data_IF_579396158110
#
_entry.id   IF_579396158110
#
_cell.length_a   1.000
_cell.length_b   1.000
_cell.length_c   1.000
_cell.angle_alpha   90.00
_cell.angle_beta   90.00
_cell.angle_gamma   90.00
#
_symmetry.space_group_name_H-M   'P 1'
#
loop_
_entity.id
_entity.type
_entity.pdbx_description
1 polymer ?
#
# COMPACT_ATOMS: atom_id res chain seq x y z
N UNK A 1 -2.72 -14.59 44.83
CA UNK A 1 -2.41 -14.92 43.34
C UNK A 1 -1.99 -13.79 42.35
N UNK A 2 -2.16 -12.73 42.67
CA UNK A 2 -2.17 -11.82 41.64
C UNK A 2 -0.23 -11.32 41.71
N UNK A 3 0.16 -11.05 43.00
CA UNK A 3 1.72 -10.10 42.73
C UNK A 3 2.89 -10.92 42.03
N UNK A 4 2.89 -11.73 42.38
CA UNK A 4 3.59 -12.84 41.67
C UNK A 4 3.42 -12.68 39.84
N UNK A 5 1.98 -12.79 39.54
CA UNK A 5 1.65 -12.81 38.11
C UNK A 5 2.15 -10.86 37.86
N UNK A 6 2.05 -10.08 38.52
CA UNK A 6 2.47 -8.57 38.09
C UNK A 6 4.08 -8.56 38.08
N UNK A 7 4.46 -9.30 39.17
CA UNK A 7 6.19 -8.87 38.89
C UNK A 7 6.86 -9.96 37.50
N UNK A 8 5.98 -10.99 37.69
CA UNK A 8 6.80 -11.50 36.12
C UNK A 8 6.39 -11.02 35.40
N UNK A 9 5.23 -10.52 34.84
CA UNK A 9 4.77 -9.86 33.74
C UNK A 9 5.99 -8.43 33.90
N UNK A 10 5.95 -7.32 34.93
CA UNK A 10 7.10 -6.37 35.22
C UNK A 10 8.55 -7.11 34.66
N UNK A 11 9.08 -8.07 34.85
CA UNK A 11 10.29 -8.66 34.88
C UNK A 11 10.49 -9.00 32.98
N UNK A 12 9.24 -9.42 32.14
CA UNK A 12 9.01 -9.65 31.19
C UNK A 12 9.31 -8.42 30.85
N UNK A 13 8.40 -7.97 31.20
CA UNK A 13 8.48 -6.47 30.02
C UNK A 13 10.12 -5.34 30.07
N UNK A 14 10.67 -5.75 31.26
CA UNK A 14 11.95 -5.31 31.63
C UNK A 14 13.29 -6.04 30.66
N UNK A 15 12.70 -7.17 30.12
CA UNK A 15 13.78 -8.09 29.85
C UNK A 15 13.53 -7.94 27.88
N UNK A 16 12.35 -7.58 27.80
CA UNK A 16 11.86 -7.13 26.28
C UNK A 16 12.94 -5.91 26.14
N UNK A 17 12.36 -5.09 26.80
CA UNK A 17 12.88 -3.64 26.69
C UNK A 17 14.62 -3.60 26.62
N UNK A 18 14.88 -4.36 27.15
CA UNK A 18 16.35 -4.16 27.57
C UNK A 18 17.19 -5.18 26.24
N UNK A 19 16.33 -6.61 25.75
CA UNK A 19 16.51 -7.56 24.03
C UNK A 19 16.20 -6.15 22.99
N UNK A 20 15.46 -5.14 23.10
CA UNK A 20 14.72 -4.36 21.87
C UNK A 20 15.77 -3.34 22.46
N UNK A 21 16.50 -2.58 23.31
CA UNK A 21 17.53 -1.77 23.43
C UNK A 21 18.85 -2.33 22.83
N UNK A 22 19.32 -3.53 22.64
CA UNK A 22 20.17 -4.25 22.38
C UNK A 22 20.58 -4.20 20.89
N UNK A 23 19.14 -4.47 20.12
CA UNK A 23 18.81 -4.99 18.96
C UNK A 23 19.17 -3.43 18.19
N UNK A 24 18.45 -2.58 18.67
CA UNK A 24 18.17 -1.43 18.50
C UNK A 24 19.70 -0.79 18.34
N UNK A 25 20.65 -0.38 19.47
CA UNK A 25 22.35 -0.23 19.48
C UNK A 25 22.35 -1.04 18.64
N UNK A 26 22.39 -2.37 18.25
CA UNK A 26 23.02 -3.16 16.81
C UNK A 26 22.80 -2.89 15.83
N UNK A 27 21.70 -2.13 15.25
CA UNK A 27 21.28 -1.60 14.16
C UNK A 27 21.91 -0.47 14.07
N UNK A 28 22.11 0.31 14.85
CA UNK A 28 22.30 1.43 14.48
C UNK A 28 23.66 1.53 14.34
N UNK A 29 24.55 0.71 15.49
CA UNK A 29 26.21 0.73 15.24
C UNK A 29 26.45 0.31 13.42
N UNK A 30 25.65 -0.73 13.59
CA UNK A 30 25.64 -1.33 11.66
C UNK A 30 25.18 -0.11 10.70
N UNK A 31 24.29 0.87 11.16
CA UNK A 31 24.05 1.94 9.85
C UNK A 31 25.14 3.04 10.06
N UNK A 32 25.59 2.89 11.42
CA UNK A 32 26.97 4.21 11.32
C UNK A 32 28.02 3.65 10.33
N UNK A 33 28.21 2.28 10.70
CA UNK A 33 29.20 1.71 9.61
C UNK A 33 28.89 1.48 8.38
N UNK A 34 27.84 1.98 7.74
CA UNK A 34 27.23 1.53 6.49
C UNK A 34 27.99 3.23 5.46
N UNK A 35 28.12 4.52 6.00
CA UNK A 35 28.69 5.20 5.73
C UNK A 35 27.37 6.04 4.85
N UNK A 36 27.84 7.12 4.01
CA UNK A 36 26.67 8.00 3.62
C UNK A 36 25.49 7.30 2.93
N UNK A 37 25.54 6.43 2.22
CA UNK A 37 24.22 5.79 1.51
C UNK A 37 23.33 5.37 2.24
N UNK A 38 23.49 5.46 3.55
CA UNK A 38 23.01 4.92 4.84
C UNK A 38 21.12 5.68 4.58
N UNK A 39 22.00 6.91 4.65
CA UNK A 39 20.79 8.29 4.73
C UNK A 39 20.01 7.98 3.67
N UNK A 40 20.08 7.81 2.85
CA UNK A 40 19.42 8.37 1.85
C UNK A 40 18.42 6.54 1.60
N UNK A 41 18.72 5.97 1.94
CA UNK A 41 18.64 4.52 1.94
C UNK A 41 17.07 4.61 3.07
N UNK A 42 17.84 4.87 4.24
CA UNK A 42 16.51 5.46 5.51
C UNK A 42 15.40 6.34 5.21
N UNK A 43 15.86 7.18 4.37
CA UNK A 43 14.79 8.32 3.92
C UNK A 43 14.04 7.49 2.68
N UNK A 44 14.19 6.65 1.91
CA UNK A 44 13.64 5.79 0.99
C UNK A 44 12.23 5.17 2.04
N UNK A 45 12.94 4.34 3.14
CA UNK A 45 11.88 3.63 3.94
C UNK A 45 10.99 4.65 4.38
N UNK A 46 11.60 6.32 5.17
CA UNK A 46 10.64 6.56 5.79
C UNK A 46 9.35 7.04 5.13
N UNK A 47 10.08 7.86 3.77
CA UNK A 47 9.09 8.77 2.93
C UNK A 47 7.66 7.32 1.79
N UNK A 48 8.92 6.04 1.97
CA UNK A 48 7.44 4.97 0.93
C UNK A 48 6.50 4.34 2.34
N UNK A 49 7.28 4.71 3.54
CA UNK A 49 5.93 4.06 4.81
C UNK A 49 5.28 5.18 5.06
N UNK A 50 5.55 6.91 4.49
CA UNK A 50 4.54 7.77 5.08
C UNK A 50 3.41 7.50 3.79
N UNK A 51 3.48 6.88 2.41
CA UNK A 51 2.75 6.81 1.25
C UNK A 51 1.75 5.20 1.65
N UNK A 52 2.50 4.60 2.40
CA UNK A 52 1.77 3.20 2.86
C UNK A 52 0.91 3.53 3.99
N UNK A 53 1.39 4.51 5.22
CA UNK A 53 -0.36 4.83 6.05
C UNK A 53 -1.01 5.98 5.03
N UNK A 54 -0.46 6.38 4.72
CA UNK A 54 -1.84 7.27 3.18
C UNK A 54 -2.69 6.14 2.85
N UNK A 55 -1.83 5.36 2.38
CA UNK A 55 -2.97 4.33 1.36
C UNK A 55 -3.66 3.63 2.57
N UNK A 56 -3.41 3.05 3.37
CA UNK A 56 -4.37 2.17 4.31
C UNK A 56 -5.34 2.86 4.98
N UNK A 57 -5.34 4.39 4.95
CA UNK A 57 -6.56 5.24 5.74
C UNK A 57 -7.36 5.26 4.39
N UNK A 58 -6.95 6.05 2.91
CA UNK A 58 -7.12 5.90 2.09
C UNK A 58 -8.36 4.73 1.81
N UNK A 59 -8.10 3.38 1.47
CA UNK A 59 -8.28 2.28 1.14
C UNK A 59 -9.22 1.80 2.40
N UNK A 60 -9.18 1.91 3.62
CA UNK A 60 -9.89 1.56 4.79
C UNK A 60 -11.19 2.02 5.14
N UNK A 61 -10.92 3.27 4.29
CA UNK A 61 -12.22 4.58 4.17
C UNK A 61 -13.00 4.39 2.77
N UNK A 62 -12.70 3.75 1.80
CA UNK A 62 -13.37 3.17 0.66
C UNK A 62 -14.35 1.82 0.62
N UNK A 63 -13.87 1.25 1.92
CA UNK A 63 -15.14 0.10 1.94
C UNK A 63 -16.33 0.41 2.25
N UNK A 64 -17.10 -0.28 1.77
CA UNK A 64 -18.34 -0.16 2.14
C UNK A 64 -19.58 -1.33 2.68
N UNK A 65 -20.16 -1.32 3.34
CA UNK A 65 -21.02 -2.98 3.01
C UNK A 65 -21.35 -3.01 1.71
N UNK A 66 -20.71 -3.75 0.76
CA UNK A 66 -21.25 -3.67 -0.71
C UNK A 66 -22.71 -4.48 -0.70
N UNK A 67 -23.13 -5.83 0.16
CA UNK A 67 -24.09 -6.39 0.01
C UNK A 67 -25.05 -5.53 0.34
N UNK A 68 -24.97 -5.03 1.63
CA UNK A 68 -25.77 -4.09 2.29
C UNK A 68 -26.38 -2.88 1.52
N UNK A 69 -25.69 -2.22 0.45
CA UNK A 69 -25.76 -1.35 -0.72
C UNK A 69 -26.64 -1.48 -1.65
N UNK A 70 -26.33 -2.68 -2.00
CA UNK A 70 -26.32 -3.16 -3.32
C UNK A 70 -28.28 -3.56 -2.84
N UNK A 71 -28.26 -4.23 -1.68
CA UNK A 71 -29.83 -4.59 -1.33
C UNK A 71 -30.54 -2.99 -1.03
N UNK A 72 -29.85 -2.10 -0.31
CA UNK A 72 -30.83 -1.07 -0.51
C UNK A 72 -30.90 0.03 -1.71
N UNK A 73 -30.23 0.05 -3.07
CA UNK A 73 -30.08 0.38 -4.26
C UNK A 73 -31.54 -0.49 -4.61
N UNK A 74 -31.37 -1.73 -5.07
CA UNK A 74 -32.81 -2.43 -5.21
C UNK A 74 -33.98 -2.60 -4.83
N UNK A 75 -33.54 -2.36 -3.45
CA UNK A 75 -35.20 -1.76 -3.43
C UNK A 75 -35.83 -0.16 -3.00
N UNK A 76 -34.45 0.17 -3.02
CA UNK A 76 -34.84 1.96 -3.58
C UNK A 76 -35.41 2.02 -5.63
N UNK A 77 -35.20 1.23 -6.28
CA UNK A 77 -35.28 0.98 -7.55
C UNK A 77 -36.61 0.09 -7.92
N UNK A 78 -37.19 -0.60 -7.02
CA UNK A 78 -38.68 -1.36 -6.60
C UNK A 78 -39.64 -0.24 -6.80
N UNK A 79 -38.90 0.42 -5.31
CA UNK A 79 -40.14 1.41 -4.74
C UNK A 79 -40.66 2.98 -5.17
N UNK A 80 -39.62 3.48 -6.05
CA UNK A 80 -39.37 4.39 -6.09
C UNK A 80 -38.57 4.98 -7.82
N UNK A 81 -38.29 3.89 -8.49
CA UNK A 81 -37.29 3.89 -9.77
C UNK A 81 -35.84 4.64 -9.32
N UNK A 82 -35.64 5.00 -10.91
CA UNK A 82 -34.05 5.35 -11.29
C UNK A 82 -33.63 6.21 -10.00
N UNK A 83 -34.82 7.70 -10.06
CA UNK A 83 -34.29 8.51 -8.95
C UNK A 83 -34.23 8.59 -7.74
N UNK A 84 -35.08 7.65 -7.13
CA UNK A 84 -34.78 7.12 -5.44
C UNK A 84 -33.71 6.07 -5.63
N UNK A 85 -33.03 5.20 -6.81
CA UNK A 85 -31.71 4.24 -6.84
C UNK A 85 -30.36 5.62 -6.47
N UNK A 86 -30.71 6.72 -7.35
CA UNK A 86 -29.77 7.57 -7.33
C UNK A 86 -29.28 8.60 -6.17
N UNK A 87 -30.58 8.65 -5.09
CA UNK A 87 -30.44 8.95 -3.81
C UNK A 87 -29.91 8.34 -2.70
N UNK A 88 -30.29 7.25 -2.85
CA UNK A 88 -29.43 6.20 -2.29
C UNK A 88 -27.67 6.06 -2.94
N UNK A 89 -27.33 6.32 -3.67
CA UNK A 89 -25.91 6.42 -4.20
C UNK A 89 -25.45 7.67 -4.28
N UNK A 90 -25.74 8.73 -4.27
CA UNK A 90 -25.40 10.24 -3.27
C UNK A 90 -25.14 9.97 -2.12
N UNK A 91 -25.88 9.49 -1.55
CA UNK A 91 -25.79 9.14 0.32
C UNK A 91 -24.59 8.57 0.38
N UNK A 92 -24.51 7.28 -0.34
CA UNK A 92 -23.24 6.37 0.26
C UNK A 92 -21.98 6.78 -0.82
N UNK A 93 -21.23 6.20 0.25
CA UNK A 93 -19.40 7.15 -0.24
C UNK A 93 -18.41 5.52 -0.78
N UNK A 94 -18.03 6.02 -1.17
CA UNK A 94 -17.09 4.46 -2.08
C UNK A 94 -17.29 4.39 -3.42
N UNK A 95 -16.33 3.42 -3.83
CA UNK A 95 -16.30 3.60 -5.37
C UNK A 95 -17.58 2.64 -6.15
N UNK A 96 -18.31 1.52 -5.30
CA UNK A 96 -19.01 0.95 -5.57
C UNK A 96 -20.60 1.77 -5.75
N UNK A 97 -20.99 2.71 -5.13
CA UNK A 97 -21.82 3.89 -5.00
C UNK A 97 -21.55 4.85 -6.19
N UNK A 98 -20.47 5.37 -6.20
CA UNK A 98 -19.94 6.18 -7.55
C UNK A 98 -20.43 5.65 -8.71
N UNK A 99 -19.80 4.78 -8.86
CA UNK A 99 -20.09 3.10 -10.16
C UNK A 99 -21.65 3.31 -10.64
N UNK A 100 -22.46 3.03 -9.29
CA UNK A 100 -23.82 2.85 -9.44
C UNK A 100 -24.65 3.72 -10.14
N UNK A 101 -23.97 5.19 -9.29
CA UNK A 101 -24.45 6.52 -9.48
C UNK A 101 -24.44 7.16 -10.82
N UNK A 102 -23.63 6.47 -11.59
CA UNK A 102 -22.99 7.20 -13.08
C UNK A 102 -24.01 5.86 -13.98
N UNK A 103 -24.31 4.67 -13.51
CA UNK A 103 -24.88 3.92 -14.36
C UNK A 103 -26.04 4.57 -14.22
N UNK A 104 -26.82 4.60 -12.94
CA UNK A 104 -28.22 5.05 -13.02
C UNK A 104 -28.62 6.86 -13.81
N UNK A 105 -27.46 7.36 -13.79
CA UNK A 105 -27.58 8.64 -14.27
C UNK A 105 -28.29 8.24 -15.68
N UNK A 106 -27.66 7.23 -16.33
CA UNK A 106 -27.57 6.99 -17.96
C UNK A 106 -28.84 5.69 -18.31
N UNK A 107 -29.35 5.78 -17.11
CA UNK A 107 -30.33 4.37 -17.16
C UNK A 107 -31.77 4.88 -17.80
N UNK A 108 -32.01 6.06 -18.29
CA UNK A 108 -33.10 6.81 -19.01
C UNK A 108 -32.85 6.98 -20.51
N UNK A 109 -31.27 7.12 -21.23
CA UNK A 109 -31.18 7.01 -22.10
C UNK A 109 -30.83 5.23 -23.03
N UNK A 110 -30.72 4.29 -21.87
CA UNK A 110 -31.08 2.68 -22.70
C UNK A 110 -29.76 2.23 -21.06
N UNK A 111 -30.27 0.55 -21.21
CA UNK A 111 -28.94 -0.26 -20.79
C UNK A 111 -27.90 -0.28 -21.15
N UNK A 112 -27.49 -0.22 -22.65
CA UNK A 112 -26.32 -0.25 -23.30
C UNK A 112 -25.78 1.53 -22.87
N UNK A 113 -26.47 2.18 -22.94
CA UNK A 113 -25.97 3.90 -22.05
C UNK A 113 -25.47 3.80 -20.69
N UNK A 114 -26.18 3.10 -19.63
CA UNK A 114 -25.88 2.47 -18.49
C UNK A 114 -25.05 1.89 -18.53
N UNK A 115 -24.66 0.53 -19.34
CA UNK A 115 -23.50 -0.18 -19.20
C UNK A 115 -22.01 0.69 -19.24
N UNK A 116 -22.06 1.39 -20.85
CA UNK A 116 -20.98 2.32 -20.96
C UNK A 116 -20.87 3.08 -19.93
N UNK A 117 -21.71 3.92 -18.99
CA UNK A 117 -21.53 4.69 -18.08
C UNK A 117 -20.80 4.03 -17.10
N UNK A 118 -21.16 2.48 -16.36
CA UNK A 118 -20.29 2.09 -15.75
C UNK A 118 -19.12 1.59 -16.06
N UNK A 119 -19.28 1.02 -16.77
CA UNK A 119 -17.12 0.64 -17.28
C UNK A 119 -16.62 1.87 -17.19
N UNK A 120 -16.89 3.32 -18.53
CA UNK A 120 -16.31 3.97 -18.10
C UNK A 120 -16.06 4.90 -16.57
N UNK A 121 -16.32 4.49 -15.07
CA UNK A 121 -16.85 5.48 -14.45
C UNK A 121 -15.84 3.96 -13.30
N UNK A 122 -15.89 2.74 -13.91
CA UNK A 122 -15.47 2.04 -12.65
C UNK A 122 -13.52 2.00 -13.46
N UNK A 123 -13.46 2.27 -14.48
CA UNK A 123 -11.68 3.36 -14.91
C UNK A 123 -11.65 3.53 -14.31
N UNK A 124 -12.54 4.66 -14.14
CA UNK A 124 -11.85 5.82 -12.95
C UNK A 124 -11.45 5.31 -11.70
N UNK A 125 -12.73 5.25 -10.70
CA UNK A 125 -12.65 4.81 -9.86
C UNK A 125 -11.29 3.82 -9.18
N UNK A 126 -11.03 2.75 -10.08
CA UNK A 126 -9.51 2.09 -10.40
C UNK A 126 -9.00 2.83 -10.28
N UNK A 127 -8.46 3.90 -11.24
CA UNK A 127 -7.10 5.25 -10.97
C UNK A 127 -7.26 5.11 -10.00
N UNK A 128 -8.38 5.91 -9.08
CA UNK A 128 -8.34 6.60 -8.10
C UNK A 128 -7.86 5.94 -6.82
N UNK A 129 -8.18 4.21 -6.48
CA UNK A 129 -7.90 3.15 -6.09
C UNK A 129 -6.38 3.53 -5.99
N UNK A 130 -5.93 3.50 -7.14
CA UNK A 130 -4.30 2.60 -7.51
C UNK A 130 -3.28 4.19 -7.30
N UNK A 131 -4.03 5.49 -6.83
CA UNK A 131 -3.20 6.25 -7.04
C UNK A 131 -2.25 6.26 -5.82
N UNK A 132 -0.88 6.57 -5.88
CA UNK A 132 0.04 6.47 -5.48
C UNK A 132 0.64 5.29 -4.74
N UNK A 133 0.07 4.28 -5.26
CA UNK A 133 1.08 2.88 -5.59
C UNK A 133 2.26 2.84 -5.87
N UNK A 134 2.28 3.77 -7.32
CA UNK A 134 3.27 4.30 -7.87
C UNK A 134 4.44 4.68 -7.11
N UNK A 135 4.42 5.51 -6.09
CA UNK A 135 4.81 6.09 -5.08
C UNK A 135 6.09 4.73 -4.40
N UNK A 136 5.23 4.33 -3.87
CA UNK A 136 5.57 2.96 -3.14
C UNK A 136 6.51 2.00 -4.02
N UNK A 137 6.24 1.53 -5.15
CA UNK A 137 6.36 1.12 -6.06
C UNK A 137 7.99 1.78 -6.79
N UNK A 138 8.17 3.11 -6.66
CA UNK A 138 9.13 3.63 -7.01
C UNK A 138 10.04 3.44 -5.40
N UNK A 139 10.13 3.57 -4.70
CA UNK A 139 10.73 3.58 -3.22
C UNK A 139 11.41 2.30 -3.32
N UNK A 140 10.48 1.12 -3.38
CA UNK A 140 10.82 -0.30 -3.42
C UNK A 140 11.75 -0.44 -4.58
N UNK A 141 11.73 0.09 -5.62
CA UNK A 141 12.61 0.06 -6.77
C UNK A 141 14.36 1.00 -6.46
N UNK A 142 14.31 1.74 -5.61
CA UNK A 142 15.47 3.06 -5.94
C UNK A 142 16.03 2.52 -4.69
N UNK A 143 15.22 1.90 -3.12
CA UNK A 143 16.17 1.68 -1.78
C UNK A 143 16.82 0.72 -2.37
N UNK A 144 17.36 -0.85 -3.24
CA UNK A 144 18.11 -1.43 -4.13
C UNK A 144 19.36 -1.08 -4.52
N UNK A 145 18.73 0.23 -5.71
CA UNK A 145 19.81 0.58 -6.14
C UNK A 145 20.54 1.96 -5.93
N UNK A 146 20.29 2.55 -4.24
CA UNK A 146 20.72 3.34 -3.74
C UNK A 146 22.07 2.24 -2.79
N UNK A 147 21.45 1.08 -2.24
CA UNK A 147 22.26 0.36 -1.94
C UNK A 147 23.80 -0.06 -2.34
N UNK A 148 23.08 -0.56 -4.17
CA UNK A 148 24.02 -0.91 -4.96
C UNK A 148 25.38 0.39 -4.98
N UNK A 149 24.69 1.16 -5.35
CA UNK A 149 25.54 2.82 -5.37
C UNK A 149 26.88 2.59 -4.32
N UNK A 150 25.83 2.78 -2.74
CA UNK A 150 26.69 2.19 -1.55
C UNK A 150 27.82 1.29 -1.86
N UNK A 151 27.79 0.09 -2.32
CA UNK A 151 28.79 -0.54 -2.53
C UNK A 151 29.34 -0.60 -3.45
N UNK A 152 28.79 0.09 -4.38
CA UNK A 152 30.14 0.87 -5.36
C UNK A 152 31.32 2.11 -4.97
N UNK A 153 30.81 2.93 -4.09
CA UNK A 153 31.30 4.22 -3.20
C UNK A 153 32.66 3.14 -2.56
N UNK A 154 32.03 2.70 -1.82
CA UNK A 154 32.95 1.68 -0.35
C UNK A 154 33.82 0.74 -1.06
N UNK A 155 33.65 0.26 -2.00
CA UNK A 155 35.09 -0.47 -3.00
C UNK A 155 35.90 0.48 -3.76
N UNK A 156 35.08 2.30 -4.31
CA UNK A 156 36.34 2.77 -4.05
C UNK A 156 37.00 3.50 -3.02
N UNK A 157 36.35 3.71 -2.06
CA UNK A 157 37.39 4.09 -0.95
C UNK A 157 38.12 3.00 -0.81
N UNK A 158 37.72 1.41 -0.62
CA UNK A 158 38.60 0.36 -0.49
C UNK A 158 40.01 1.09 -1.14
N UNK A 159 40.11 0.83 -2.51
CA UNK A 159 40.82 0.83 -3.54
C UNK A 159 41.81 2.26 -2.98
N UNK A 160 41.02 3.82 -3.31
CA UNK A 160 41.68 5.12 -3.12
C UNK A 160 42.60 4.73 -1.78
N UNK A 161 42.39 3.78 -0.27
CA UNK A 161 43.11 3.90 0.94
C UNK A 161 44.03 2.61 0.77
N UNK A 162 44.02 1.92 -0.78
CA UNK A 162 45.28 0.42 -0.38
C UNK A 162 46.21 1.15 -1.27
N UNK A 163 45.56 2.16 -2.21
CA UNK A 163 46.52 3.36 -3.02
C UNK A 163 47.31 4.42 -2.00
N UNK A 164 47.19 4.90 -0.94
CA UNK A 164 47.43 6.06 -0.42
C UNK A 164 47.88 5.07 0.57
N UNK A 165 48.04 4.10 1.32
CA UNK A 165 49.37 3.35 2.18
C UNK A 165 50.24 2.38 1.57
N UNK A 166 50.04 2.61 -0.18
CA UNK A 166 51.31 1.90 -0.78
C UNK A 166 51.50 0.45 -0.49
N UNK A 167 50.92 -0.10 0.44
CA UNK A 167 51.06 -1.67 0.78
C UNK A 167 49.41 -2.09 0.95
N UNK A 168 49.47 -3.31 0.88
CA UNK A 168 48.30 -4.06 0.87
C UNK A 168 48.19 -4.63 2.17
N UNK A 169 47.28 -3.85 2.92
CA UNK A 169 46.67 -4.94 4.24
C UNK A 169 45.38 -5.07 4.21
N UNK A 170 45.04 -6.22 4.47
CA UNK A 170 43.66 -7.29 4.34
C UNK A 170 43.22 -6.33 5.12
N UNK A 171 43.11 -5.63 6.24
CA UNK A 171 42.50 -5.07 7.28
C UNK A 171 41.65 -3.57 6.39
N UNK A 172 42.43 -2.95 5.61
CA UNK A 172 42.05 -1.80 4.75
C UNK A 172 41.08 -2.20 3.80
N UNK A 173 41.23 -3.40 3.17
CA UNK A 173 39.90 -3.59 2.00
C UNK A 173 38.81 -3.97 2.53
N UNK A 174 39.00 -4.58 4.55
CA UNK A 174 38.14 -5.68 4.88
C UNK A 174 37.30 -4.45 5.10
N UNK A 175 37.48 -3.16 5.57
CA UNK A 175 36.73 -1.85 5.97
C UNK A 175 35.70 -1.58 4.91
N UNK A 176 36.30 -1.07 3.80
CA UNK A 176 35.13 -0.75 2.77
C UNK A 176 34.52 -1.58 2.23
N UNK A 177 34.40 -3.09 2.04
CA UNK A 177 34.19 -4.65 1.88
C UNK A 177 32.52 -4.25 2.70
N UNK A 178 33.12 -4.06 3.97
CA UNK A 178 32.06 -4.21 5.36
C UNK A 178 30.76 -3.22 4.78
N UNK A 179 31.67 -1.48 4.97
CA UNK A 179 30.53 -0.81 3.89
C UNK A 179 29.78 -1.03 2.93
N UNK A 180 30.39 -1.66 2.07
CA UNK A 180 29.59 -1.96 1.24
C UNK A 180 28.30 -3.09 0.99
N UNK A 181 29.08 -3.84 1.65
CA UNK A 181 27.81 -5.73 2.02
C UNK A 181 26.82 -4.75 3.05
N UNK A 182 27.04 -3.98 3.88
CA UNK A 182 26.11 -3.42 4.62
C UNK A 182 24.95 -2.33 4.23
N UNK A 183 25.33 -1.49 3.34
CA UNK A 183 24.40 -0.79 2.09
C UNK A 183 23.58 -1.54 0.99
N UNK A 184 24.07 -2.32 1.13
CA UNK A 184 23.17 -3.58 -0.23
C UNK A 184 22.63 -3.92 0.92
N UNK A 185 22.45 -4.76 2.18
CA UNK A 185 21.56 -5.44 2.43
C UNK A 185 20.78 -4.58 3.51
N UNK A 186 20.89 -3.51 3.74
CA UNK A 186 19.78 -2.73 4.09
C UNK A 186 18.72 -1.82 3.17
N UNK A 187 19.70 -1.54 1.86
CA UNK A 187 18.87 -1.52 0.59
C UNK A 187 17.92 -2.52 0.39
N UNK A 188 18.29 -3.54 0.44
CA UNK A 188 17.18 -5.11 -0.08
C UNK A 188 16.13 -5.07 1.31
N UNK A 189 16.27 -4.89 2.59
CA UNK A 189 15.66 -4.70 3.60
C UNK A 189 14.85 -3.94 3.83
N UNK A 190 14.75 -2.71 3.28
CA UNK A 190 13.77 -1.66 3.13
C UNK A 190 13.02 -2.11 1.85
N UNK A 191 13.24 -2.35 0.51
CA UNK A 191 12.74 -2.78 -0.23
C UNK A 191 11.46 -4.15 -0.06
N UNK A 192 11.89 -4.84 0.46
CA UNK A 192 11.26 -6.02 1.13
C UNK A 192 10.15 -5.49 2.41
N UNK A 193 10.77 -4.98 3.01
CA UNK A 193 9.60 -4.16 4.08
C UNK A 193 8.10 -3.81 3.25
N UNK A 194 9.03 -2.99 2.00
CA UNK A 194 7.67 -1.90 1.13
C UNK A 194 6.94 -2.41 1.07
N UNK A 195 7.73 -3.79 -0.40
CA UNK A 195 6.94 -4.46 -1.32
C UNK A 195 5.55 -4.96 -0.34
N UNK A 196 6.30 -5.74 0.80
CA UNK A 196 5.20 -6.34 1.50
C UNK A 196 3.77 -5.72 1.73
N UNK A 197 3.84 -4.23 1.72
CA UNK A 197 2.64 -3.13 2.01
C UNK A 197 1.58 -3.21 0.64
N UNK A 198 3.03 -2.78 -0.29
CA UNK A 198 2.89 -2.85 -1.45
C UNK A 198 1.43 -4.46 -2.49
N UNK A 199 2.04 -5.00 -1.47
CA UNK A 199 1.60 -6.42 -2.06
C UNK A 199 0.15 -6.69 -1.48
N UNK A 200 0.04 -6.22 -0.04
CA UNK A 200 -1.41 -6.11 0.82
C UNK A 200 -2.23 -4.98 0.15
N UNK A 201 -1.68 -3.67 -0.84
CA UNK A 201 -2.43 -2.78 -0.96
C UNK A 201 -3.32 -3.46 -2.12
N UNK A 202 -2.11 -3.86 -2.92
CA UNK A 202 -2.80 -4.16 -4.49
C UNK A 202 -3.78 -5.37 -4.44
N UNK A 203 -3.47 -6.55 -3.34
CA UNK A 203 -4.91 -7.21 -3.17
C UNK A 203 -6.25 -7.15 -2.59
N UNK A 204 -6.27 -5.32 -1.76
CA UNK A 204 -7.04 -5.06 -1.58
C UNK A 204 -8.20 -3.68 -2.66
N UNK A 205 -7.27 -3.10 -3.50
CA UNK A 205 -7.51 -2.79 -4.59
C UNK A 205 -8.60 -3.88 -5.91
N UNK A 206 -7.65 -4.82 -5.90
CA UNK A 206 -8.68 -6.08 -6.62
C UNK A 206 -9.67 -6.71 -5.92
N UNK A 207 -9.82 -6.35 -4.51
CA UNK A 207 -10.78 -6.68 -3.88
C UNK A 207 -11.66 -6.06 -3.67
N UNK A 208 -11.44 -4.56 -3.86
CA UNK A 208 -12.93 -3.71 -3.71
C UNK A 208 -13.17 -3.01 -5.66
N UNK A 209 -12.35 -3.35 -6.89
CA UNK A 209 -12.67 -3.60 -8.09
C UNK A 209 -13.57 -4.99 -8.10
N UNK A 210 -13.26 -5.87 -7.75
CA UNK A 210 -13.88 -7.29 -7.96
C UNK A 210 -15.61 -6.74 -7.59
N UNK A 211 -15.62 -6.34 -5.99
CA UNK A 211 -16.80 -6.18 -5.47
C UNK A 211 -17.79 -4.92 -6.33
N UNK A 212 -17.05 -4.06 -7.32
CA UNK A 212 -17.48 -3.25 -7.51
C UNK A 212 -18.08 -3.63 -9.09
N UNK A 213 -17.37 -4.91 -9.58
CA UNK A 213 -17.93 -5.00 -11.16
C UNK A 213 -18.87 -6.34 -10.72
N UNK A 214 -18.79 -7.24 -9.69
CA UNK A 214 -20.02 -8.35 -9.69
C UNK A 214 -20.87 -7.41 -9.36
N UNK A 215 -21.17 -6.27 -8.17
CA UNK A 215 -22.20 -5.38 -7.98
C UNK A 215 -22.83 -4.67 -9.48
N UNK A 216 -21.87 -4.32 -10.23
CA UNK A 216 -22.81 -3.29 -11.25
C UNK A 216 -23.24 -4.41 -12.52
N UNK A 217 -23.14 -5.68 -12.44
CA UNK A 217 -23.44 -6.93 -13.31
C UNK A 217 -24.84 -6.78 -12.35
N UNK A 218 -25.27 -6.58 -11.11
CA UNK A 218 -26.85 -6.97 -10.65
C UNK A 218 -27.62 -5.51 -10.72
N UNK A 219 -26.88 -4.75 -11.00
CA UNK A 219 -27.53 -3.21 -10.96
C UNK A 219 -28.33 -3.41 -12.91
N UNK A 220 -27.02 -3.97 -13.62
CA UNK A 220 -27.71 -4.22 -14.97
C UNK A 220 -29.06 -4.88 -14.98
N UNK A 221 -28.85 -5.90 -14.54
CA UNK A 221 -30.03 -6.94 -14.33
C UNK A 221 -31.43 -6.01 -13.58
N UNK A 222 -30.81 -5.44 -12.44
CA UNK A 222 -32.11 -4.64 -11.63
C UNK A 222 -32.71 -3.68 -12.72
N UNK A 223 -31.93 -3.00 -13.85
CA UNK A 223 -32.24 -2.17 -14.69
C UNK A 223 -33.25 -2.72 -15.41
N UNK A 224 -33.01 -4.01 -16.02
CA UNK A 224 -33.57 -4.29 -17.23
C UNK A 224 -34.84 -5.43 -16.76
N UNK A 225 -34.86 -5.36 -15.19
CA UNK A 225 -36.27 -6.38 -15.01
C UNK A 225 -37.58 -5.05 -14.46
N UNK A 226 -37.08 -3.57 -14.43
CA UNK A 226 -37.53 -2.65 -14.72
C UNK A 226 -38.04 -2.61 -15.49
N UNK A 227 -37.33 -2.14 -16.79
CA UNK A 227 -37.37 -2.01 -18.02
C UNK A 227 -38.54 -2.96 -18.30
N UNK A 228 -38.71 -4.17 -18.26
CA UNK A 228 -39.68 -5.40 -18.21
C UNK A 228 -40.95 -5.38 -17.67
N UNK A 229 -40.88 -4.83 -16.46
CA UNK A 229 -42.07 -4.86 -15.40
C UNK A 229 -42.80 -3.48 -16.25
N UNK A 230 -42.07 -2.41 -16.17
CA UNK A 230 -42.99 -1.42 -17.45
C UNK A 230 -43.70 -1.07 -18.85
N UNK A 231 -43.08 -2.60 -19.10
CA UNK A 231 -44.11 -3.34 -20.84
C UNK A 231 -45.21 -3.80 -20.53
#
# INVERSE_FOLDING_TARGET
MEITGLLATATNLIAQAQQDAGMLNWLVEKYEAGGAFMHPILASLVIGLAFCIERFWTLTRARVNTKDFVVKVKKALDEGGVEAGKEVCMNTRGPVASVFYAGLLRADEGLDAAEKAIVAYGGLEMGFLEKGLIWISTFITIAPMLGFTGTVQGMIEAFDAIKEAAQISPAIVAEGISVALLTTLFGLVVAMILQVFYNYFVSRIDALVSDMEESSVELIDALYELKTKKK
#
